data_IF_780282428170
#
_entry.id   IF_780282428170
#
_cell.length_a   1.000
_cell.length_b   1.000
_cell.length_c   1.000
_cell.angle_alpha   90.00
_cell.angle_beta   90.00
_cell.angle_gamma   90.00
#
_symmetry.space_group_name_H-M   'P 1'
#
loop_
_entity.id
_entity.type
_entity.pdbx_description
1 polymer ?
#
# COMPACT_ATOMS: atom_id res chain seq x y z
N UNK A 1 -13.03 4.59 -1.10
CA UNK A 1 -11.70 3.61 -0.91
C UNK A 1 -12.16 2.75 0.62
N UNK A 2 -11.69 1.65 0.42
CA UNK A 2 -12.43 0.40 1.60
C UNK A 2 -11.07 -0.30 1.98
N UNK A 3 -10.72 -0.11 3.24
CA UNK A 3 -9.52 -1.02 4.05
C UNK A 3 -9.47 -2.13 3.42
N UNK A 4 -8.42 -3.57 3.38
CA UNK A 4 -7.10 -3.02 3.53
C UNK A 4 -6.94 -2.06 2.20
N UNK A 5 -6.13 -1.06 2.43
CA UNK A 5 -5.29 -0.12 1.74
C UNK A 5 -3.77 -0.73 1.43
N UNK A 6 -3.49 -1.13 0.01
CA UNK A 6 -2.49 -1.29 -0.47
C UNK A 6 -1.20 -0.64 -1.02
N UNK A 7 -0.22 -0.02 -0.41
CA UNK A 7 0.93 0.13 -1.10
C UNK A 7 1.98 -0.88 -2.64
N UNK A 8 2.13 -0.93 -3.36
CA UNK A 8 2.99 -1.73 -4.21
C UNK A 8 4.20 -0.45 -4.64
N UNK A 9 5.53 -0.93 -4.30
CA UNK A 9 6.64 0.26 -5.36
C UNK A 9 6.72 -0.29 -6.31
N UNK A 10 7.99 0.52 -6.89
CA UNK A 10 8.85 0.39 -8.07
C UNK A 10 9.63 -1.04 -8.31
N UNK A 11 9.47 -1.76 -7.35
CA UNK A 11 10.47 -3.53 -7.11
C UNK A 11 9.36 -4.15 -6.94
N UNK A 12 7.85 -4.04 -6.81
CA UNK A 12 6.81 -4.88 -6.62
C UNK A 12 6.58 -5.39 -5.06
N UNK A 13 7.87 -4.64 -4.17
CA UNK A 13 6.93 -5.18 -2.91
C UNK A 13 6.10 -4.64 -2.70
N UNK A 14 5.32 -4.86 -1.32
CA UNK A 14 3.75 -4.91 -1.12
C UNK A 14 4.15 -4.57 0.53
N UNK A 15 3.02 -3.49 0.39
CA UNK A 15 2.70 -3.18 1.92
C UNK A 15 1.26 -2.81 2.02
N UNK A 16 0.59 -3.53 3.34
CA UNK A 16 -1.12 -3.47 3.53
C UNK A 16 -1.34 -2.17 5.13
N UNK A 17 -2.07 -1.96 4.76
CA UNK A 17 -2.57 -0.89 5.86
C UNK A 17 -4.39 -1.28 6.31
N UNK A 18 -4.31 -0.63 7.33
CA UNK A 18 -5.11 -1.34 8.09
C UNK A 18 -6.35 0.02 8.23
N UNK A 19 -5.58 1.46 8.24
CA UNK A 19 -6.83 2.70 8.01
C UNK A 19 -5.25 3.40 6.95
N UNK A 20 -6.29 4.76 6.41
CA UNK A 20 -5.55 5.11 5.23
C UNK A 20 -4.49 6.17 6.03
N UNK A 21 -4.76 6.77 7.08
CA UNK A 21 -4.15 7.48 8.11
C UNK A 21 -2.55 6.69 8.51
N UNK A 22 -2.40 5.18 8.48
CA UNK A 22 -1.31 4.64 8.60
C UNK A 22 -0.45 4.80 7.28
N UNK A 23 -0.89 4.71 6.10
CA UNK A 23 -0.39 4.86 4.76
C UNK A 23 0.09 6.44 4.89
N UNK A 24 -0.66 7.29 4.84
CA UNK A 24 -0.41 8.84 4.91
C UNK A 24 0.58 9.31 5.82
N UNK A 25 1.22 8.03 6.77
CA UNK A 25 2.02 8.66 7.64
C UNK A 25 3.02 7.37 7.53
N UNK A 26 3.21 6.65 7.00
CA UNK A 26 4.27 5.57 6.05
C UNK A 26 5.20 6.24 5.14
N UNK A 27 4.44 7.05 4.31
CA UNK A 27 5.21 7.42 3.01
C UNK A 27 5.76 8.47 2.95
N UNK A 28 6.95 8.72 2.55
CA UNK A 28 7.68 9.98 2.47
C UNK A 28 7.00 10.69 1.29
N UNK A 29 6.76 12.48 1.73
CA UNK A 29 6.44 13.48 0.52
C UNK A 29 7.33 13.45 -0.69
N UNK A 30 8.47 13.23 -0.92
CA UNK A 30 9.72 12.71 -1.62
C UNK A 30 9.55 11.79 -2.60
N UNK A 31 9.39 11.01 -2.28
CA UNK A 31 9.09 9.60 -3.15
C UNK A 31 7.13 9.45 -3.80
N UNK A 32 6.65 10.11 -2.89
CA UNK A 32 5.25 10.91 -4.22
C UNK A 32 5.31 11.45 -5.33
N UNK A 33 6.56 12.36 -5.19
CA UNK A 33 6.71 13.30 -6.20
C UNK A 33 7.78 13.05 -6.87
N UNK A 34 8.48 11.48 -6.18
CA UNK A 34 9.47 10.71 -8.19
C UNK A 34 8.10 9.68 -8.15
N UNK A 35 7.01 9.07 -7.96
CA UNK A 35 5.78 8.46 -8.31
C UNK A 35 6.38 7.02 -8.04
N UNK A 36 7.10 7.00 -7.07
CA UNK A 36 7.86 5.62 -6.60
C UNK A 36 6.65 4.18 -6.29
N UNK A 37 5.88 4.78 -6.11
CA UNK A 37 4.16 3.91 -5.38
C UNK A 37 3.37 3.59 -6.30
N UNK A 38 2.45 2.82 -6.56
CA UNK A 38 0.62 2.82 -6.60
C UNK A 38 0.26 2.44 -5.40
N UNK A 39 -0.99 3.19 -5.37
CA UNK A 39 -1.65 2.48 -3.89
C UNK A 39 -3.43 2.27 -4.43
N UNK A 40 -3.71 1.43 -4.10
CA UNK A 40 -4.83 1.09 -4.26
C UNK A 40 -5.77 0.61 -2.72
N UNK A 41 -6.86 0.40 -3.18
CA UNK A 41 -8.06 -0.18 -2.16
C UNK A 41 -8.28 -1.29 -2.15
N UNK A 42 -9.18 -1.81 -1.13
CA UNK A 42 -9.17 -3.76 -1.20
C UNK A 42 -10.14 -4.10 -2.31
N UNK A 43 -10.94 -3.52 -3.10
CA UNK A 43 -11.82 -3.29 -4.53
C UNK A 43 -10.72 -3.64 -5.79
N UNK A 44 -9.41 -2.89 -5.68
CA UNK A 44 -9.12 -2.45 -6.62
C UNK A 44 -8.88 -0.79 -7.23
N UNK A 45 -9.20 -0.39 -6.31
CA UNK A 45 -9.46 1.13 -6.87
C UNK A 45 -8.48 2.08 -7.24
N UNK A 46 -8.01 2.78 -7.52
CA UNK A 46 -6.86 3.43 -7.99
C UNK A 46 -6.44 4.36 -6.85
N UNK A 47 -5.64 4.48 -6.10
CA UNK A 47 -5.53 5.99 -5.05
C UNK A 47 -4.56 6.87 -5.47
N UNK A 48 -4.68 7.75 -5.25
CA UNK A 48 -3.78 9.10 -5.71
C UNK A 48 -3.12 9.86 -4.93
N UNK A 49 -1.88 8.95 -4.78
CA UNK A 49 -1.20 9.73 -3.45
C UNK A 49 -0.60 11.33 -4.01
N UNK A 50 -1.10 12.45 -2.75
CA UNK A 50 -0.67 13.82 -3.08
C UNK A 50 0.48 14.68 -1.85
N UNK A 51 1.07 15.10 -2.44
CA UNK A 51 1.68 16.21 -0.91
C UNK A 51 0.94 17.43 -0.66
N UNK A 52 0.08 17.79 0.76
CA UNK A 52 -0.32 19.56 0.50
C UNK A 52 1.20 19.66 1.54
N UNK A 53 0.64 21.14 1.81
CA UNK A 53 1.54 21.62 3.14
C UNK A 53 0.42 21.55 4.41
N UNK A 54 0.88 21.55 5.50
CA UNK A 54 0.20 21.19 6.50
C UNK A 54 1.04 22.45 7.28
N UNK A 55 0.52 23.46 8.20
CA UNK A 55 1.18 24.26 9.11
C UNK A 55 0.49 23.83 10.57
N UNK A 56 2.23 23.61 11.16
CA UNK A 56 2.56 23.15 12.40
C UNK A 56 2.98 24.16 13.30
N UNK A 57 2.65 23.80 14.37
CA UNK A 57 3.82 24.39 15.51
C UNK A 57 2.61 26.22 16.01
N UNK A 58 2.96 26.27 17.16
CA UNK A 58 2.39 27.58 17.56
C UNK A 58 3.66 28.37 17.80
N UNK A 59 4.03 29.04 17.09
CA UNK A 59 4.54 30.74 16.67
C UNK A 59 6.08 30.56 16.76
N UNK A 60 7.09 29.86 15.93
CA UNK A 60 6.87 30.61 14.41
C UNK A 60 5.58 29.35 13.85
N UNK A 61 5.19 29.54 12.98
CA UNK A 61 4.62 28.55 11.96
C UNK A 61 5.44 28.04 10.65
N UNK A 62 5.55 26.92 11.04
CA UNK A 62 6.36 26.13 10.34
C UNK A 62 5.03 25.52 9.29
N UNK A 63 5.74 25.32 8.08
CA UNK A 63 4.73 24.56 6.95
C UNK A 63 5.41 23.32 7.01
N UNK A 64 4.90 22.34 6.71
CA UNK A 64 5.44 20.86 6.62
C UNK A 64 4.51 20.14 5.54
N UNK A 65 5.18 19.20 4.51
CA UNK A 65 4.60 18.60 3.25
C UNK A 65 3.89 17.40 4.10
N UNK A 66 3.04 17.14 3.75
CA UNK A 66 2.46 15.67 4.11
C UNK A 66 1.74 15.21 3.08
N UNK A 67 1.53 13.76 3.12
CA UNK A 67 1.12 13.15 2.23
C UNK A 67 -0.43 12.79 2.55
N UNK A 68 -1.52 13.20 1.30
CA UNK A 68 -2.58 12.80 1.37
C UNK A 68 -3.38 11.62 0.59
N UNK A 69 -3.96 10.68 1.01
CA UNK A 69 -4.05 9.73 -0.09
C UNK A 69 -5.88 10.41 -0.81
N UNK A 70 -5.84 10.40 -2.11
CA UNK A 70 -7.78 10.64 -2.33
C UNK A 70 -7.90 9.23 -3.06
N UNK A 71 -9.08 8.58 -3.52
CA UNK A 71 -9.68 8.06 -4.11
C UNK A 71 -10.17 8.68 -5.90
N UNK A 72 -9.23 7.64 -6.87
CA UNK A 72 -8.69 8.11 -8.07
C UNK A 72 -10.07 7.84 -8.65
N UNK A 73 -10.89 6.82 -8.11
CA UNK A 73 -12.25 6.19 -8.66
C UNK A 73 -13.07 5.66 -8.35
N UNK A 74 -14.55 5.71 -8.87
CA UNK A 74 -15.57 5.55 -8.61
C UNK A 74 -16.19 4.16 -8.83
N UNK A 75 -15.30 3.52 -9.52
CA UNK A 75 -15.57 1.93 -10.09
C UNK A 75 -13.92 1.15 -9.87
N UNK A 76 -13.66 -0.06 -9.05
CA UNK A 76 -12.59 -0.88 -9.33
C UNK A 76 -12.09 -0.94 -10.75
N UNK A 77 -11.54 -0.44 -11.43
CA UNK A 77 -10.68 -0.36 -12.35
C UNK A 77 -9.56 -1.04 -13.06
N UNK A 78 -8.90 -0.75 -11.81
CA UNK A 78 -7.30 -1.55 -11.97
C UNK A 78 -7.79 -2.70 -10.54
N UNK A 79 -8.93 -3.60 -10.81
CA UNK A 79 -9.00 -4.87 -9.81
C UNK A 79 -7.71 -5.83 -10.14
N UNK A 80 -7.85 -6.50 -11.66
CA UNK A 80 -7.06 -6.97 -12.40
C UNK A 80 -4.99 -6.57 -12.47
N UNK A 81 -4.84 -5.26 -12.18
CA UNK A 81 -3.63 -4.69 -11.68
C UNK A 81 -3.46 -5.03 -10.09
N UNK A 82 -3.98 -4.92 -9.56
CA UNK A 82 -3.70 -5.44 -8.07
C UNK A 82 -3.57 -6.59 -7.99
N UNK A 83 -4.86 -7.52 -8.41
CA UNK A 83 -4.11 -8.61 -8.78
C UNK A 83 -3.05 -9.56 -9.03
N UNK A 84 -2.45 -9.12 -9.84
CA UNK A 84 -1.47 -8.88 -10.77
C UNK A 84 -0.31 -8.86 -9.63
N UNK A 85 -0.54 -8.00 -8.93
CA UNK A 85 0.96 -7.36 -7.82
C UNK A 85 0.81 -8.40 -6.99
N UNK A 86 -0.12 -8.45 -6.66
CA UNK A 86 -0.05 -9.55 -5.24
C UNK A 86 0.23 -11.00 -5.59
N UNK A 87 -0.14 -11.29 -6.77
CA UNK A 87 -0.08 -12.68 -7.07
C UNK A 87 1.91 -12.75 -7.55
N UNK A 88 2.55 -11.90 -8.14
CA UNK A 88 3.55 -11.78 -8.31
C UNK A 88 4.40 -11.46 -7.04
N UNK A 89 3.82 -10.74 -6.05
CA UNK A 89 4.43 -10.58 -4.66
C UNK A 89 4.47 -12.20 -4.19
N UNK A 90 3.54 -13.10 -3.85
CA UNK A 90 3.72 -14.44 -3.34
C UNK A 90 4.53 -15.16 -4.20
N UNK A 91 4.48 -15.41 -5.23
CA UNK A 91 5.46 -16.09 -6.15
C UNK A 91 7.08 -15.62 -5.57
N UNK A 92 6.86 -14.42 -5.31
CA UNK A 92 8.43 -14.04 -5.05
C UNK A 92 8.92 -14.66 -3.45
N UNK A 93 7.61 -14.98 -3.07
CA UNK A 93 7.82 -15.44 -1.47
C UNK A 93 7.85 -17.10 -1.63
N UNK A 94 7.86 -17.35 -2.98
CA UNK A 94 7.64 -19.01 -3.21
C UNK A 94 6.26 -20.07 -2.68
N UNK A 95 5.03 -18.92 -2.79
CA UNK A 95 3.56 -19.21 -2.86
C UNK A 95 3.19 -20.03 -4.42
N UNK A 96 2.38 -21.08 -3.76
CA UNK A 96 2.52 -22.25 -5.42
C UNK A 96 1.08 -21.23 -6.12
N UNK A 97 1.57 -20.77 -7.48
CA UNK A 97 1.60 -19.82 -8.39
C UNK A 97 0.38 -20.25 -8.91
N UNK A 98 0.04 -21.42 -9.26
CA UNK A 98 -1.17 -22.49 -9.50
C UNK A 98 -2.56 -22.30 -8.83
N UNK A 99 -2.13 -22.15 -7.64
CA UNK A 99 -2.26 -22.64 -6.53
C UNK A 99 -3.21 -20.82 -6.36
N UNK A 100 -2.41 -20.14 -6.22
CA UNK A 100 -2.81 -18.31 -5.98
C UNK A 100 -3.27 -17.82 -7.35
N UNK A 101 -3.65 -17.97 -8.25
CA UNK A 101 -4.46 -18.02 -9.55
C UNK A 101 -5.87 -18.41 -9.21
N UNK A 102 -6.01 -19.26 -8.64
CA UNK A 102 -7.44 -19.89 -8.22
C UNK A 102 -8.28 -18.89 -7.17
N UNK A 103 -6.98 -18.42 -6.65
CA UNK A 103 -8.08 -17.83 -5.19
C UNK A 103 -8.56 -16.27 -5.42
N UNK A 104 -9.44 -15.66 -5.00
CA UNK A 104 -10.46 -14.35 -4.63
C UNK A 104 -9.64 -13.32 -4.65
N UNK A 105 -9.49 -12.28 -5.07
CA UNK A 105 -9.14 -10.73 -4.85
C UNK A 105 -8.82 -11.01 -3.19
N UNK A 106 -9.99 -11.32 -2.29
CA UNK A 106 -10.07 -10.68 -0.78
C UNK A 106 -8.83 -12.22 -0.77
N UNK A 107 -9.02 -13.15 -0.92
CA UNK A 107 -8.42 -14.50 -0.34
C UNK A 107 -6.71 -14.03 -0.72
N UNK A 108 -6.48 -13.58 -1.54
CA UNK A 108 -4.75 -12.75 -2.25
C UNK A 108 -4.74 -11.98 -0.72
N UNK A 109 -5.69 -11.28 -0.85
CA UNK A 109 -5.41 -10.03 -0.15
C UNK A 109 -4.77 -10.80 1.46
N UNK A 110 -5.88 -11.28 1.51
CA UNK A 110 -5.99 -12.42 3.17
C UNK A 110 -4.29 -12.69 3.29
N UNK A 111 -4.20 -12.94 2.01
CA UNK A 111 -2.78 -14.13 2.43
C UNK A 111 -1.27 -13.32 2.21
N UNK A 112 -1.06 -12.26 1.63
CA UNK A 112 -0.34 -11.17 1.58
C UNK A 112 -0.31 -10.30 2.93
N UNK A 113 -1.56 -9.72 3.56
CA UNK A 113 -1.63 -9.40 5.02
C UNK A 113 -1.20 -9.90 6.19
N UNK A 114 -0.82 -11.74 6.00
CA UNK A 114 -0.70 -12.63 6.72
C UNK A 114 1.01 -12.72 6.42
N UNK A 115 1.29 -12.61 5.57
CA UNK A 115 3.06 -12.19 4.43
C UNK A 115 3.86 -11.37 5.24
N UNK A 116 3.16 -10.43 5.01
CA UNK A 116 3.74 -9.22 5.77
C UNK A 116 3.91 -8.66 6.88
N UNK A 117 2.93 -9.02 7.89
CA UNK A 117 2.68 -9.01 9.56
C UNK A 117 3.65 -9.97 10.07
N UNK A 118 3.67 -11.49 9.36
CA UNK A 118 4.66 -12.41 10.26
C UNK A 118 5.95 -12.03 9.72
N UNK A 119 6.19 -11.24 8.50
CA UNK A 119 7.79 -11.09 8.13
C UNK A 119 7.97 -9.90 9.61
N UNK A 120 6.99 -9.02 9.97
CA UNK A 120 7.55 -7.74 11.16
C UNK A 120 7.51 -8.35 12.21
N UNK A 121 6.71 -9.82 12.79
CA UNK A 121 7.03 -9.56 13.60
C UNK A 121 8.90 -10.70 13.60
N UNK A 122 9.46 -10.88 12.70
CA UNK A 122 10.58 -11.76 12.84
C UNK A 122 12.23 -10.84 12.71
N UNK A 123 11.72 -9.75 12.36
CA UNK A 123 12.36 -8.64 12.05
C UNK A 123 13.54 -8.05 13.77
N UNK A 124 12.91 -8.84 15.20
CA UNK A 124 13.33 -8.20 15.73
C UNK A 124 14.21 -9.61 17.00
N UNK A 125 14.82 -9.94 16.24
CA UNK A 125 15.70 -11.04 16.59
C UNK A 125 17.33 -9.87 16.14
N UNK A 126 18.39 -9.16 17.09
CA UNK A 126 19.07 -8.36 17.14
C UNK A 126 20.01 -9.37 17.85
N UNK A 127 20.78 -10.37 17.05
CA UNK A 127 22.79 -10.24 17.60
C UNK A 127 23.67 -8.96 17.07
#
# INVERSE_FOLDING_TARGET
MRPPFVLVDSAGDIEVFDAVQDLEQYVEPTDVQQNEYVAYDSEGRLLNLRCKEVVSGRLPRIRVPVVQVVGAEQEPAHRDDLRRSLLRFLSQLGDDETVCEQLSLSDLLSRVYRAVRGHRTNGFCAE
#
